data_IF_267182178339
#
_entry.id   IF_267182178339
#
_cell.length_a   1.000
_cell.length_b   1.000
_cell.length_c   1.000
_cell.angle_alpha   90.00
_cell.angle_beta   90.00
_cell.angle_gamma   90.00
#
_symmetry.space_group_name_H-M   'P 1'
#
loop_
_entity.id
_entity.type
_entity.pdbx_description
1 polymer ?
#
# COMPACT_ATOMS: atom_id res chain seq x y z
N UNK A 1 19.98 -8.79 -7.69
CA UNK A 1 19.81 -7.23 -7.01
C UNK A 1 19.45 -7.65 -5.32
N UNK A 2 20.01 -6.73 -4.28
CA UNK A 2 19.58 -6.64 -2.89
C UNK A 2 18.82 -5.07 -2.85
N UNK A 3 17.75 -5.62 -1.61
CA UNK A 3 17.04 -4.14 -1.44
C UNK A 3 16.47 -4.11 -0.17
N UNK A 4 17.69 -3.62 0.53
CA UNK A 4 17.59 -3.26 2.10
C UNK A 4 16.27 -1.89 2.56
N UNK A 5 16.03 -1.21 1.53
CA UNK A 5 14.89 0.13 2.01
C UNK A 5 13.92 -0.01 0.92
N UNK A 6 12.73 -0.81 1.94
CA UNK A 6 11.29 -1.11 1.10
C UNK A 6 10.18 -0.82 1.64
N UNK A 7 9.42 -0.30 2.06
CA UNK A 7 7.88 -0.11 2.68
C UNK A 7 6.98 -1.14 2.30
N UNK A 8 6.79 -1.95 3.16
CA UNK A 8 5.57 -2.70 2.53
C UNK A 8 3.84 -2.24 1.77
N UNK A 9 3.65 -1.53 2.62
CA UNK A 9 2.85 -0.54 2.60
C UNK A 9 2.74 0.66 1.45
N UNK A 10 3.89 0.82 1.19
CA UNK A 10 4.00 1.71 0.16
C UNK A 10 4.53 1.22 -1.57
N UNK A 11 4.31 -0.55 -1.39
CA UNK A 11 4.80 -1.25 -2.11
C UNK A 11 3.31 -2.31 -2.95
N UNK A 12 1.82 -1.61 -2.59
CA UNK A 12 1.34 -2.19 -2.20
C UNK A 12 0.48 -1.81 -4.22
N UNK A 13 0.70 -2.63 -5.03
CA UNK A 13 -0.34 -2.67 -6.15
C UNK A 13 -1.45 -2.24 -6.09
N UNK A 14 -1.35 -1.08 -7.13
CA UNK A 14 -2.88 -0.16 -7.75
C UNK A 14 -3.94 -1.23 -7.70
N UNK A 15 -3.60 -2.54 -8.22
CA UNK A 15 -5.22 -3.35 -8.36
C UNK A 15 -5.51 -3.90 -7.31
N UNK A 16 -4.22 -4.32 -6.38
CA UNK A 16 -4.83 -5.13 -5.52
C UNK A 16 -5.82 -3.87 -4.27
N UNK A 17 -5.23 -2.43 -4.10
CA UNK A 17 -6.37 -1.34 -3.66
C UNK A 17 -7.45 -1.24 -4.43
N UNK A 18 -7.49 -1.59 -5.84
CA UNK A 18 -9.01 -1.31 -5.83
C UNK A 18 -10.09 -2.08 -5.60
N UNK A 19 -8.98 -3.33 -5.62
CA UNK A 19 -10.47 -4.90 -5.99
C UNK A 19 -10.28 -4.58 -3.96
N UNK A 20 -9.73 -4.60 -3.42
CA UNK A 20 -10.53 -4.42 -1.62
C UNK A 20 -10.88 -3.14 -1.41
N UNK A 21 -10.43 -2.40 -1.98
CA UNK A 21 -11.65 -0.94 -1.91
C UNK A 21 -12.78 -1.42 -2.09
N UNK A 22 -13.29 -1.47 -2.95
CA UNK A 22 -14.34 -2.51 -3.89
C UNK A 22 -14.71 -3.38 -3.07
N UNK A 23 -14.24 -4.30 -2.62
CA UNK A 23 -14.86 -5.52 -1.91
C UNK A 23 -15.87 -4.98 -0.61
N UNK A 24 -14.60 -3.76 0.47
CA UNK A 24 -14.68 -3.36 1.90
C UNK A 24 -16.02 -2.29 1.87
N UNK A 25 -15.91 -2.11 0.47
CA UNK A 25 -16.80 -0.20 0.18
C UNK A 25 -16.05 0.75 0.72
N UNK A 26 -14.43 1.19 0.96
CA UNK A 26 -13.97 1.80 1.14
C UNK A 26 -13.21 2.61 -0.15
N UNK A 27 -14.34 4.08 0.36
CA UNK A 27 -13.73 4.70 -0.75
C UNK A 27 -12.28 5.44 -1.31
N UNK A 28 -11.82 5.04 -1.74
CA UNK A 28 -10.34 5.67 -2.60
C UNK A 28 -10.45 7.44 -3.05
N UNK A 29 -10.81 8.23 -2.17
CA UNK A 29 -11.37 9.35 -2.98
C UNK A 29 -12.65 8.90 -4.23
N UNK A 30 -12.48 9.83 -5.35
CA UNK A 30 -13.38 9.49 -6.60
C UNK A 30 -12.43 8.44 -7.52
N UNK A 31 -11.12 7.74 -7.47
CA UNK A 31 -10.51 6.81 -8.40
C UNK A 31 -11.94 5.53 -8.15
N UNK A 32 -11.44 5.14 -9.26
CA UNK A 32 -12.94 3.49 -9.56
C UNK A 32 -11.31 2.77 -10.53
N UNK A 33 -10.14 3.61 -11.43
CA UNK A 33 -8.89 2.96 -11.85
C UNK A 33 -7.68 3.05 -11.49
N UNK A 34 -7.23 2.29 -12.20
CA UNK A 34 -5.62 2.64 -11.26
C UNK A 34 -4.68 3.84 -12.20
N UNK A 35 -5.14 4.27 -13.28
CA UNK A 35 -4.69 5.82 -13.60
C UNK A 35 -5.15 7.05 -12.79
N UNK A 36 -6.74 6.47 -12.03
CA UNK A 36 -7.06 7.79 -11.54
C UNK A 36 -6.48 7.70 -9.95
N UNK A 37 -6.11 6.52 -9.56
CA UNK A 37 -5.69 6.26 -7.71
C UNK A 37 -4.08 6.58 -8.40
N UNK A 38 -3.69 6.47 -9.37
CA UNK A 38 -1.88 6.71 -9.38
C UNK A 38 -2.20 8.38 -9.07
N UNK A 39 -2.97 9.45 -9.95
CA UNK A 39 -2.94 10.73 -10.07
C UNK A 39 -3.32 10.89 -8.49
N UNK A 40 -3.91 10.11 -7.58
CA UNK A 40 -4.59 10.44 -6.45
C UNK A 40 -3.01 10.17 -5.66
N UNK A 41 -2.52 9.06 -5.65
CA UNK A 41 -1.88 8.29 -4.61
C UNK A 41 0.17 8.86 -5.15
N UNK A 42 0.45 8.97 -6.23
CA UNK A 42 1.59 9.14 -6.64
C UNK A 42 2.28 11.42 -6.28
N UNK A 43 3.09 11.47 -5.68
CA UNK A 43 4.13 12.42 -5.44
C UNK A 43 4.24 12.73 -6.78
N UNK A 44 4.14 13.17 -7.93
CA UNK A 44 4.44 13.66 -9.40
C UNK A 44 5.54 14.91 -9.56
N UNK A 45 5.26 16.04 -8.11
CA UNK A 45 6.22 16.78 -8.02
C UNK A 45 6.87 16.99 -6.87
N UNK A 46 8.00 17.20 -6.93
CA UNK A 46 9.02 17.45 -5.73
C UNK A 46 8.08 18.57 -4.20
N UNK A 47 7.52 17.79 -3.22
CA UNK A 47 7.25 18.57 -2.33
C UNK A 47 7.95 17.91 -0.88
N UNK A 48 7.43 18.71 0.28
CA UNK A 48 7.86 18.01 1.23
C UNK A 48 7.20 16.41 1.83
N UNK A 49 7.97 16.07 3.08
CA UNK A 49 7.92 14.57 3.13
C UNK A 49 6.32 14.54 3.35
N UNK A 50 5.66 15.32 4.33
CA UNK A 50 4.07 15.13 4.69
C UNK A 50 3.42 15.40 3.20
N UNK A 51 3.33 15.73 2.22
CA UNK A 51 2.96 15.66 1.10
C UNK A 51 3.36 13.93 0.69
N UNK A 52 4.12 13.45 0.92
CA UNK A 52 4.06 12.03 0.39
C UNK A 52 3.53 11.25 1.77
N UNK A 53 3.67 11.30 2.81
CA UNK A 53 2.76 10.99 3.74
C UNK A 53 1.19 10.55 3.80
N UNK A 54 0.84 11.95 3.25
CA UNK A 54 -0.63 12.34 2.87
C UNK A 54 -1.36 11.04 2.26
N UNK A 55 -0.76 10.36 1.04
CA UNK A 55 -1.51 9.45 0.32
C UNK A 55 -1.81 8.10 1.39
N UNK A 56 -0.47 8.04 2.17
CA UNK A 56 -1.04 6.63 3.23
C UNK A 56 -2.47 6.49 3.89
N UNK A 57 -2.57 7.94 4.36
CA UNK A 57 -4.22 8.18 5.08
C UNK A 57 -5.14 8.13 4.22
N UNK A 58 -4.94 7.73 2.68
CA UNK A 58 -6.11 7.60 2.07
C UNK A 58 -6.46 5.73 2.10
N UNK A 59 -4.66 5.85 1.44
CA UNK A 59 -5.41 3.79 1.05
C UNK A 59 -5.04 2.79 2.40
N UNK A 60 -4.26 3.02 3.79
CA UNK A 60 -4.04 2.59 5.05
C UNK A 60 -5.52 1.88 5.21
N UNK A 61 -6.40 2.37 4.94
CA UNK A 61 -7.67 1.89 5.31
C UNK A 61 -8.62 0.44 4.91
N UNK A 62 -7.85 0.75 3.93
CA UNK A 62 -8.28 -0.62 3.03
C UNK A 62 -7.83 -1.70 3.25
N UNK A 63 -6.41 -1.46 4.02
CA UNK A 63 -5.96 -2.88 4.47
C UNK A 63 -5.35 -3.09 5.65
N UNK A 64 -5.60 -1.67 6.35
CA UNK A 64 -6.07 -2.00 8.30
C UNK A 64 -7.04 -2.90 8.89
N UNK A 65 -7.13 -3.87 10.28
CA UNK A 65 -7.74 -4.86 10.62
C UNK A 65 -7.99 -6.25 9.84
N UNK A 66 -7.48 -6.24 8.69
CA UNK A 66 -7.44 -7.29 7.74
C UNK A 66 -6.22 -8.17 7.23
N UNK A 67 -6.78 -9.17 7.95
CA UNK A 67 -5.53 -10.47 8.19
C UNK A 67 -5.33 -10.93 6.74
N UNK A 68 -6.08 -10.90 6.18
CA UNK A 68 -6.36 -11.72 4.64
C UNK A 68 -5.96 -11.06 3.51
N UNK A 69 -6.19 -9.63 4.04
CA UNK A 69 -5.58 -8.40 3.33
C UNK A 69 -3.77 -8.46 3.63
N UNK A 70 -3.60 -7.86 4.38
CA UNK A 70 -2.38 -8.41 4.94
C UNK A 70 -1.30 -9.08 4.52
N UNK A 71 -1.79 -10.29 4.41
CA UNK A 71 -1.27 -11.48 3.76
C UNK A 71 -0.77 -11.16 2.43
N UNK A 72 -1.99 -10.74 1.49
CA UNK A 72 -1.98 -11.05 0.21
C UNK A 72 -0.91 -9.67 0.00
N UNK A 73 -0.92 -8.85 0.31
CA UNK A 73 0.10 -7.68 -0.05
C UNK A 73 1.43 -8.10 0.42
N UNK A 74 1.90 -8.91 1.32
CA UNK A 74 2.97 -9.48 1.37
C UNK A 74 3.51 -10.46 0.56
N UNK A 75 2.36 -11.37 0.41
CA UNK A 75 2.90 -12.20 -0.47
C UNK A 75 3.39 -11.86 -1.96
N UNK A 76 2.32 -10.35 -2.51
CA UNK A 76 2.28 -9.81 -3.77
C UNK A 76 4.13 -9.34 -4.12
N UNK A 77 4.33 -8.22 -2.51
CA UNK A 77 5.17 -7.89 -2.39
C UNK A 77 6.76 -8.93 -2.94
N UNK A 78 6.70 -10.18 -2.31
CA UNK A 78 7.95 -11.21 -3.09
C UNK A 78 7.67 -11.57 -4.36
N UNK A 79 6.43 -11.49 -5.00
CA UNK A 79 6.26 -11.99 -5.89
C UNK A 79 6.96 -10.93 -6.65
N UNK A 80 7.05 -9.46 -6.84
CA UNK A 80 7.14 -8.60 -7.45
C UNK A 80 8.60 -7.49 -7.13
N UNK A 81 9.14 -8.49 -6.41
CA UNK A 81 10.82 -8.23 -5.88
C UNK A 81 11.37 -9.69 -6.53
N UNK A 82 10.95 -10.77 -6.54
CA UNK A 82 11.42 -11.73 -7.53
C UNK A 82 11.43 -11.45 -8.83
N UNK A 83 10.08 -10.82 -9.94
CA UNK A 83 10.12 -10.34 -10.89
C UNK A 83 11.25 -9.33 -11.10
N UNK A 84 11.48 -8.84 -10.30
CA UNK A 84 12.35 -7.68 -10.30
C UNK A 84 14.23 -7.91 -10.44
N UNK A 85 14.09 -9.31 -10.18
CA UNK A 85 15.24 -9.80 -9.61
C UNK A 85 16.21 -9.40 -9.04
N UNK A 86 15.32 -9.18 -7.45
CA UNK A 86 15.57 -9.05 -6.18
C UNK A 86 16.37 -10.82 -5.79
N UNK A 87 17.28 -10.56 -5.01
CA UNK A 87 17.44 -12.30 -4.61
C UNK A 87 17.51 -12.17 -2.84
N UNK A 88 17.33 -11.22 -2.18
CA UNK A 88 17.16 -10.67 -0.84
C UNK A 88 16.67 -9.32 -0.90
N UNK A 89 15.94 -9.14 0.25
CA UNK A 89 15.01 -8.03 0.40
C UNK A 89 14.89 -7.84 2.25
N UNK A 90 14.84 -6.39 2.31
CA UNK A 90 13.98 -6.48 4.21
C UNK A 90 12.63 -5.49 4.28
N UNK A 91 12.14 -5.74 3.87
CA UNK A 91 10.69 -5.38 3.81
C UNK A 91 10.19 -4.77 5.26
N UNK A 92 10.10 -3.21 5.33
CA UNK A 92 9.56 -2.72 6.89
C UNK A 92 8.43 -2.23 6.69
N UNK A 93 7.96 -2.18 8.13
CA UNK A 93 6.59 -1.90 8.52
C UNK A 93 6.35 -1.12 9.72
N UNK A 94 5.39 -0.93 10.18
CA UNK A 94 4.93 -0.41 11.42
C UNK A 94 3.27 -1.47 11.91
N UNK A 95 3.45 -2.06 12.46
CA UNK A 95 2.24 -2.68 12.88
C UNK A 95 1.36 -2.30 13.47
N UNK A 96 1.71 -1.32 14.22
CA UNK A 96 0.44 -0.44 15.10
C UNK A 96 -0.57 0.71 14.33
N UNK A 97 0.46 0.34 12.28
CA UNK A 97 -1.06 0.79 11.38
C UNK A 97 -1.51 0.32 11.15
N UNK A 98 -1.46 -1.25 11.23
CA UNK A 98 -2.04 -2.16 10.30
C UNK A 98 -3.05 -2.71 11.20
N UNK A 99 -2.61 -2.94 12.13
CA UNK A 99 -3.44 -3.19 13.34
C UNK A 99 -3.89 -2.36 14.54
N UNK A 100 -4.92 -2.18 14.61
CA UNK A 100 -5.81 -0.96 15.98
C UNK A 100 -6.69 -1.27 16.15
N UNK A 101 -6.98 -1.10 17.52
CA UNK A 101 -8.30 -0.86 18.62
C UNK A 101 -8.80 0.06 17.95
N UNK A 102 -9.89 -0.50 16.79
CA UNK A 102 -11.28 0.20 16.23
C UNK A 102 -12.20 0.00 17.44
N UNK A 103 -11.98 0.58 18.81
CA UNK A 103 -13.45 0.34 19.62
C UNK A 103 -14.02 2.22 18.97
N UNK A 104 -15.44 1.63 18.31
CA UNK A 104 -16.33 2.58 18.07
C UNK A 104 -16.16 2.83 16.70
#
# INVERSE_FOLDING_TARGET
>A
KVELHLHLYGSIRFETLLDLSKAKEIPMGNATTVPELKKLLVTDTPKNLAAVLQAFEIFLPVVTNDLDAMERIAYELCDDQAKQGVIYFEGRYSPHRLINDKSS
#
